data_IF_163012562569
#
_entry.id   IF_163012562569
#
_cell.length_a   1.000
_cell.length_b   1.000
_cell.length_c   1.000
_cell.angle_alpha   90.00
_cell.angle_beta   90.00
_cell.angle_gamma   90.00
#
_symmetry.space_group_name_H-M   'P 1'
#
loop_
_entity.id
_entity.type
_entity.pdbx_description
1 polymer ?
#
# COMPACT_ATOMS: atom_id res chain seq x y z
N UNK A 1 37.04 0.61 19.63
CA UNK A 1 35.87 1.64 18.68
C UNK A 1 35.15 0.58 17.81
N UNK A 2 34.47 -0.63 18.88
CA UNK A 2 33.26 -0.94 17.87
C UNK A 2 32.22 -1.13 18.90
N UNK A 3 31.94 -0.92 20.33
CA UNK A 3 31.21 -0.49 20.93
C UNK A 3 29.95 0.46 20.63
N UNK A 4 31.01 1.51 20.33
CA UNK A 4 30.09 2.99 20.19
C UNK A 4 29.03 2.63 18.94
N UNK A 5 29.39 2.07 17.83
CA UNK A 5 28.20 1.82 17.29
C UNK A 5 27.17 1.21 17.22
N UNK A 6 27.26 -0.06 18.14
CA UNK A 6 25.89 -0.74 18.41
C UNK A 6 25.34 0.11 19.74
N UNK A 7 25.82 0.91 20.38
CA UNK A 7 24.95 1.80 21.22
C UNK A 7 24.18 2.86 20.50
N UNK A 8 24.73 3.41 19.73
CA UNK A 8 23.63 4.14 18.48
C UNK A 8 22.56 3.50 18.12
N UNK A 9 23.13 2.54 17.26
CA UNK A 9 21.82 1.75 16.68
C UNK A 9 20.58 1.37 17.80
N UNK A 10 21.26 1.01 18.90
CA UNK A 10 20.11 0.55 20.23
C UNK A 10 19.50 1.89 20.45
N UNK A 11 19.93 3.03 20.26
CA UNK A 11 19.14 3.77 21.04
C UNK A 11 18.13 4.52 19.60
N UNK A 12 18.69 4.27 18.54
CA UNK A 12 17.29 4.53 17.39
C UNK A 12 16.26 3.55 17.56
N UNK A 13 16.57 2.06 17.63
CA UNK A 13 15.43 1.68 17.89
C UNK A 13 14.04 1.71 19.25
N UNK A 14 14.72 2.35 20.06
CA UNK A 14 14.13 2.85 21.39
C UNK A 14 13.20 3.99 21.18
N UNK A 15 13.94 5.25 20.23
CA UNK A 15 12.67 5.84 20.32
C UNK A 15 11.54 5.57 19.30
N UNK A 16 11.74 4.83 18.26
CA UNK A 16 10.41 4.67 17.58
C UNK A 16 9.46 3.74 18.73
N UNK A 17 9.68 3.71 19.75
CA UNK A 17 9.06 2.99 20.62
C UNK A 17 8.13 3.83 21.51
N UNK A 18 8.68 4.98 21.63
CA UNK A 18 7.72 6.08 22.77
C UNK A 18 7.24 6.82 22.10
N UNK A 19 6.50 6.76 21.12
CA UNK A 19 5.88 7.59 20.13
C UNK A 19 4.59 8.04 21.35
N UNK A 20 3.93 8.97 21.83
CA UNK A 20 2.72 9.29 22.82
C UNK A 20 1.13 8.58 21.67
N UNK A 21 0.49 8.50 22.70
CA UNK A 21 -0.29 7.90 21.90
C UNK A 21 -1.61 9.14 21.53
N UNK A 22 -1.40 9.28 20.34
CA UNK A 22 -1.70 10.54 19.57
C UNK A 22 -3.06 10.01 19.14
N UNK A 23 -4.39 10.80 19.81
CA UNK A 23 -5.74 10.47 19.31
C UNK A 23 -5.63 10.62 17.77
N UNK A 24 -5.40 8.89 17.52
CA UNK A 24 -5.62 9.02 15.96
C UNK A 24 -7.18 8.63 15.71
N UNK A 25 -7.55 8.90 13.91
CA UNK A 25 -8.67 8.21 13.52
C UNK A 25 -9.09 6.80 13.56
N UNK A 26 -9.27 6.86 14.74
CA UNK A 26 -10.11 4.75 15.03
C UNK A 26 -10.73 4.25 13.55
N UNK A 27 -9.79 3.31 13.01
CA UNK A 27 -10.98 2.96 12.38
C UNK A 27 -10.98 1.45 12.40
N UNK A 28 -10.78 0.90 13.96
CA UNK A 28 -11.11 -0.06 14.05
C UNK A 28 -12.54 -0.83 13.79
N UNK A 29 -12.73 -1.95 13.68
CA UNK A 29 -13.65 -2.46 12.71
C UNK A 29 -14.48 -1.93 12.10
N UNK A 30 -13.34 -0.89 10.99
CA UNK A 30 -14.47 -0.53 9.91
C UNK A 30 -13.71 -0.84 8.78
N UNK A 31 -14.98 -1.18 7.71
CA UNK A 31 -14.68 -1.51 6.21
C UNK A 31 -14.70 -0.60 5.19
N UNK A 32 -13.98 0.00 4.51
CA UNK A 32 -13.60 0.53 3.44
C UNK A 32 -13.47 0.40 2.30
N UNK A 33 -14.65 0.84 1.03
CA UNK A 33 -14.46 0.57 -0.56
C UNK A 33 -13.67 1.50 -1.29
N UNK A 34 -13.32 1.36 -1.89
CA UNK A 34 -12.47 2.51 -2.50
C UNK A 34 -12.00 2.38 -4.05
N UNK A 35 -11.15 3.11 -4.54
CA UNK A 35 -9.87 3.47 -5.66
C UNK A 35 -8.69 3.37 -5.13
N UNK A 36 -7.90 2.69 -5.95
CA UNK A 36 -6.32 3.14 -5.86
C UNK A 36 -5.60 2.72 -7.39
N UNK A 37 -4.49 3.62 -7.34
CA UNK A 37 -3.98 3.23 -8.05
C UNK A 37 -2.47 1.98 -7.60
N UNK A 38 -2.57 0.94 -7.71
CA UNK A 38 -1.32 0.30 -6.70
C UNK A 38 -0.78 -0.62 -7.49
N UNK A 39 -1.16 -1.17 -8.67
CA UNK A 39 -0.59 -2.14 -9.38
C UNK A 39 1.17 -1.92 -10.17
N UNK A 40 1.71 -2.43 -10.06
CA UNK A 40 3.06 -2.68 -11.02
C UNK A 40 2.88 -2.53 -12.13
N UNK A 41 1.21 -2.44 -12.80
CA UNK A 41 1.43 -2.12 -14.20
C UNK A 41 0.05 -0.80 -13.93
N UNK A 42 0.19 0.39 -14.62
CA UNK A 42 -0.57 1.32 -14.46
C UNK A 42 -2.14 1.14 -15.27
N UNK A 43 -2.73 0.95 -14.06
CA UNK A 43 -3.97 0.19 -13.99
C UNK A 43 -4.67 0.78 -12.85
N UNK A 44 -5.53 1.12 -12.91
CA UNK A 44 -6.80 1.72 -11.34
C UNK A 44 -7.51 0.63 -11.26
N UNK A 45 -7.72 0.28 -9.54
CA UNK A 45 -8.44 -0.92 -9.27
C UNK A 45 -9.53 -0.69 -8.13
N UNK A 46 -10.72 -0.93 -8.10
CA UNK A 46 -11.08 -1.24 -7.03
C UNK A 46 -10.90 -1.67 -5.68
N UNK A 47 -10.89 -1.21 -4.71
CA UNK A 47 -10.42 -2.03 -3.17
C UNK A 47 -10.76 -1.90 -2.09
N UNK A 48 -11.21 -3.47 -1.78
CA UNK A 48 -11.63 -3.13 -0.12
C UNK A 48 -10.20 -3.03 1.13
N UNK A 49 -10.49 -2.22 2.08
CA UNK A 49 -9.90 -2.53 2.99
C UNK A 49 -10.38 -2.45 4.31
N UNK A 50 -9.97 -3.25 5.34
CA UNK A 50 -10.41 -3.71 6.88
C UNK A 50 -9.54 -3.03 7.80
N UNK A 51 -10.01 -2.66 9.08
CA UNK A 51 -9.15 -2.77 10.34
C UNK A 51 -9.07 -3.76 11.60
N UNK A 52 -9.39 -4.46 11.56
CA UNK A 52 -9.55 -5.61 12.87
C UNK A 52 -9.07 -5.44 14.24
N UNK A 53 -7.95 -3.96 14.01
CA UNK A 53 -7.43 -3.14 15.18
C UNK A 53 -6.97 -2.05 15.19
N UNK A 54 -6.76 -1.82 16.01
CA UNK A 54 -5.91 0.08 15.26
C UNK A 54 -4.65 0.22 15.10
N UNK A 55 -4.22 -0.90 14.50
CA UNK A 55 -3.03 -1.14 14.62
C UNK A 55 -2.26 -1.52 13.56
N UNK A 56 -3.74 -2.64 12.72
CA UNK A 56 -3.56 -3.77 11.94
C UNK A 56 -4.31 -2.87 10.64
N UNK A 57 -4.02 -3.43 9.67
CA UNK A 57 -4.87 -2.89 8.14
C UNK A 57 -4.72 -4.31 7.02
N UNK A 58 -6.13 -4.80 6.68
CA UNK A 58 -5.74 -5.14 5.43
C UNK A 58 -6.59 -4.85 3.98
N UNK A 59 -5.93 -4.78 3.05
CA UNK A 59 -6.73 -4.79 1.96
C UNK A 59 -6.42 -5.70 0.61
N UNK A 60 -7.40 -5.67 -0.18
CA UNK A 60 -7.49 -6.15 -1.43
C UNK A 60 -7.58 -5.11 -2.72
N UNK A 61 -7.18 -5.40 -3.42
CA UNK A 61 -7.54 -4.86 -5.02
C UNK A 61 -8.04 -5.74 -6.06
N UNK A 62 -8.94 -5.40 -6.79
CA UNK A 62 -8.86 -5.64 -8.18
C UNK A 62 -9.00 -4.57 -9.55
N UNK A 63 -8.25 -5.11 -10.40
CA UNK A 63 -8.34 -4.12 -11.43
C UNK A 63 -8.52 -4.97 -12.99
N UNK A 64 -9.09 -4.43 -13.90
CA UNK A 64 -9.62 -4.70 -14.95
C UNK A 64 -9.55 -3.64 -15.96
N UNK A 65 -8.70 -4.15 -17.11
CA UNK A 65 -8.72 -2.89 -18.14
C UNK A 65 -8.78 -4.08 -19.87
N UNK A 66 -9.78 -3.93 -20.26
CA UNK A 66 -10.17 -4.63 -21.51
C UNK A 66 -10.46 -3.94 -23.24
N UNK A 67 -9.20 -3.13 -22.75
CA UNK A 67 -8.85 -2.70 -24.13
C UNK A 67 -8.19 -3.47 -24.75
N UNK A 68 -8.35 -3.67 -26.50
CA UNK A 68 -7.92 -4.42 -27.07
C UNK A 68 -6.79 -4.34 -27.31
N UNK A 69 -5.70 -5.63 -27.77
CA UNK A 69 -4.45 -5.62 -27.98
C UNK A 69 -3.16 -4.92 -26.27
N UNK A 70 -3.75 -4.77 -25.79
CA UNK A 70 -3.75 -4.11 -24.12
C UNK A 70 -4.23 -4.16 -22.73
N UNK A 71 -5.06 -5.08 -23.13
CA UNK A 71 -5.85 -5.42 -21.68
C UNK A 71 -5.09 -5.88 -20.64
N UNK A 72 -5.56 -5.99 -19.41
CA UNK A 72 -4.81 -5.92 -18.11
C UNK A 72 -5.78 -6.39 -16.95
N UNK A 73 -4.90 -7.46 -16.03
CA UNK A 73 -5.99 -8.00 -14.94
C UNK A 73 -4.56 -8.08 -14.14
N UNK A 74 -5.45 -7.54 -12.46
CA UNK A 74 -4.72 -7.54 -11.34
C UNK A 74 -5.75 -7.66 -10.48
N UNK A 75 -4.96 -8.71 -9.70
CA UNK A 75 -5.40 -8.56 -8.16
C UNK A 75 -4.54 -9.05 -7.00
N UNK A 76 -4.59 -8.08 -5.67
CA UNK A 76 -3.46 -8.01 -5.22
C UNK A 76 -3.78 -8.05 -3.66
N UNK A 77 -3.19 -8.47 -2.72
CA UNK A 77 -3.72 -8.56 -0.90
C UNK A 77 -2.65 -8.00 -0.41
N UNK A 78 -2.67 -6.91 0.46
CA UNK A 78 -1.52 -5.97 1.49
C UNK A 78 -1.87 -6.18 3.12
N UNK A 79 -1.24 -5.74 3.78
CA UNK A 79 -1.10 -6.00 4.98
C UNK A 79 -0.23 -4.94 5.52
N UNK A 80 -0.88 -3.89 6.71
CA UNK A 80 -0.24 -2.87 7.15
C UNK A 80 -0.51 -2.67 8.33
N UNK A 81 0.72 -2.12 8.87
CA UNK A 81 0.49 -1.67 10.43
C UNK A 81 1.25 0.24 10.50
N UNK A 82 0.13 0.37 11.37
CA UNK A 82 0.30 1.91 11.16
C UNK A 82 1.50 2.06 12.27
N UNK A 83 1.91 2.84 12.02
CA UNK A 83 3.16 3.07 12.50
C UNK A 83 3.45 4.49 13.65
N UNK A 84 3.10 5.65 12.96
CA UNK A 84 2.05 6.32 13.53
C UNK A 84 0.54 7.14 13.17
N UNK A 85 0.17 7.84 13.99
CA UNK A 85 -1.35 8.35 14.10
C UNK A 85 -1.30 10.22 14.75
N UNK A 86 -1.82 10.85 13.65
CA UNK A 86 -2.70 12.24 14.36
C UNK A 86 -4.28 12.08 13.97
N UNK A 87 -4.11 13.37 14.52
CA UNK A 87 -6.32 13.23 14.54
C UNK A 87 -6.76 13.31 13.15
N UNK A 88 -5.86 13.69 12.07
CA UNK A 88 -6.54 13.47 10.44
C UNK A 88 -5.26 12.41 9.78
N UNK A 89 -4.61 12.08 10.32
CA UNK A 89 -3.56 11.16 9.71
C UNK A 89 -2.91 9.70 10.38
N UNK A 90 -3.08 8.38 9.55
CA UNK A 90 -3.13 7.39 9.61
C UNK A 90 -1.55 7.16 9.01
N UNK A 91 -0.08 7.08 9.20
CA UNK A 91 0.90 6.87 8.83
C UNK A 91 1.15 4.96 8.78
N UNK A 92 1.43 4.49 7.83
CA UNK A 92 2.02 2.79 7.86
C UNK A 92 2.43 2.57 6.95
N UNK A 93 3.50 1.28 7.37
CA UNK A 93 4.26 0.43 6.62
C UNK A 93 3.62 -0.55 6.79
N UNK A 94 3.83 -1.41 5.34
CA UNK A 94 3.41 -2.28 4.93
C UNK A 94 3.75 -3.40 3.56
N UNK A 95 3.68 -4.55 3.82
CA UNK A 95 3.80 -5.64 2.50
C UNK A 95 2.80 -5.94 1.51
N UNK A 96 2.97 -6.19 0.73
CA UNK A 96 1.53 -6.97 -0.52
C UNK A 96 2.05 -7.95 -1.33
N UNK A 97 1.19 -8.26 -2.07
CA UNK A 97 1.42 -9.15 -3.14
C UNK A 97 0.54 -9.76 -4.09
N UNK A 98 0.77 -9.70 -5.18
CA UNK A 98 -0.62 -9.45 -6.28
C UNK A 98 -0.20 -10.81 -7.62
N UNK A 99 -1.11 -10.85 -8.23
CA UNK A 99 -0.91 -11.44 -9.91
C UNK A 99 -1.44 -9.95 -11.01
N UNK A 100 -0.61 -10.39 -11.57
CA UNK A 100 -0.74 -9.38 -13.07
C UNK A 100 -0.62 -10.36 -13.83
N UNK A 101 -1.25 -9.80 -15.00
CA UNK A 101 -1.20 -10.52 -16.58
C UNK A 101 -1.58 -8.71 -16.96
N UNK A 102 -1.36 -8.97 -18.29
CA UNK A 102 -1.14 -8.14 -19.47
C UNK A 102 -1.07 -8.48 -20.73
N UNK A 103 -1.51 -7.90 -21.81
CA UNK A 103 -1.46 -8.29 -23.20
C UNK A 103 -0.59 -6.77 -23.53
N UNK A 104 0.38 -7.34 -24.60
CA UNK A 104 1.96 -6.93 -24.88
C UNK A 104 1.46 -6.62 -26.78
N UNK A 105 1.21 -6.14 -27.34
CA UNK A 105 0.81 -6.82 -28.91
C UNK A 105 0.99 -8.20 -29.50
N UNK A 106 -0.47 -8.49 -28.70
CA UNK A 106 -1.24 -10.10 -28.69
C UNK A 106 -0.82 -11.38 -27.90
N UNK A 107 0.20 -11.10 -27.29
CA UNK A 107 0.91 -11.82 -26.21
C UNK A 107 0.56 -11.69 -24.94
N UNK A 108 0.14 -12.50 -24.44
CA UNK A 108 -0.26 -12.67 -22.81
C UNK A 108 0.97 -12.46 -21.42
N UNK A 109 1.61 -11.56 -21.22
CA UNK A 109 2.19 -11.69 -20.16
C UNK A 109 1.95 -12.08 -18.80
N UNK A 110 2.13 -12.92 -17.96
CA UNK A 110 1.45 -13.17 -16.66
C UNK A 110 2.25 -13.59 -15.50
N UNK A 111 2.06 -12.87 -14.40
CA UNK A 111 3.01 -12.83 -13.19
C UNK A 111 2.64 -12.70 -12.00
N UNK A 112 3.75 -12.57 -11.20
CA UNK A 112 3.49 -12.06 -9.48
C UNK A 112 3.97 -10.60 -9.28
N UNK A 113 3.62 -9.98 -8.30
CA UNK A 113 4.20 -9.06 -7.90
C UNK A 113 4.32 -9.25 -6.19
N UNK A 114 5.34 -8.61 -5.32
CA UNK A 114 5.64 -8.72 -3.89
C UNK A 114 6.29 -7.05 -4.16
N UNK A 115 5.43 -6.43 -2.71
CA UNK A 115 6.08 -4.69 -2.94
C UNK A 115 5.93 -5.13 -1.39
N UNK A 116 6.62 -4.02 -1.19
CA UNK A 116 7.05 -3.37 0.46
C UNK A 116 7.01 -1.82 0.47
N UNK A 117 6.18 -1.25 1.34
CA UNK A 117 6.28 0.00 1.54
C UNK A 117 5.72 1.06 2.42
N UNK A 118 5.81 2.55 2.50
CA UNK A 118 4.95 3.22 3.31
C UNK A 118 4.16 4.01 2.84
N UNK A 119 3.30 4.21 3.88
CA UNK A 119 2.38 5.20 3.25
C UNK A 119 1.50 5.96 4.11
N UNK A 120 0.32 6.67 3.89
CA UNK A 120 -0.37 7.78 4.33
C UNK A 120 -1.82 7.92 4.44
N UNK A 121 -2.51 7.94 5.00
CA UNK A 121 -4.12 7.94 5.02
C UNK A 121 -4.85 9.42 5.91
N UNK A 122 -4.73 10.24 4.69
CA UNK A 122 -4.98 11.57 5.25
C UNK A 122 -6.81 11.52 5.26
N UNK A 123 -7.40 12.31 6.45
CA UNK A 123 -8.71 12.50 6.76
C UNK A 123 -9.07 13.94 6.39
N UNK A 124 -10.01 14.78 5.61
CA UNK A 124 -10.66 16.30 5.65
C UNK A 124 -11.62 16.24 7.18
N UNK A 125 -11.26 17.41 7.80
CA UNK A 125 -11.90 17.44 8.94
C UNK A 125 -13.47 17.66 8.57
N UNK A 126 -14.99 17.06 8.96
CA UNK A 126 -15.96 16.66 8.32
C UNK A 126 -16.14 15.97 7.14
N UNK A 127 -15.21 15.85 6.84
CA UNK A 127 -15.48 14.08 5.71
C UNK A 127 -14.89 13.18 6.44
N UNK A 128 -15.03 13.09 7.44
CA UNK A 128 -14.23 11.48 8.35
C UNK A 128 -14.43 9.89 7.40
N UNK A 129 -15.35 9.76 6.59
CA UNK A 129 -15.56 8.41 6.27
C UNK A 129 -14.22 8.15 4.77
N UNK A 130 -13.98 9.61 4.66
CA UNK A 130 -13.24 9.74 3.23
C UNK A 130 -11.87 9.95 3.17
N UNK A 131 -11.26 8.53 3.00
CA UNK A 131 -10.00 8.46 3.52
C UNK A 131 -9.06 8.90 1.86
N UNK A 132 -8.04 10.00 2.09
CA UNK A 132 -7.04 9.65 0.94
C UNK A 132 -5.66 9.02 1.13
N UNK A 133 -5.50 8.17 0.23
CA UNK A 133 -4.12 7.27 0.68
C UNK A 133 -3.05 7.50 -0.31
N UNK A 134 -1.34 7.84 -0.08
CA UNK A 134 -1.01 8.11 -0.46
C UNK A 134 0.45 6.78 -0.53
N UNK A 135 0.83 6.00 -1.30
CA UNK A 135 1.93 4.88 -0.89
C UNK A 135 3.32 4.85 -1.81
N UNK A 136 4.68 4.75 -1.27
CA UNK A 136 5.61 5.07 -2.00
C UNK A 136 6.36 3.39 -1.05
N UNK A 137 6.90 2.60 -2.51
CA UNK A 137 8.03 2.12 -1.93
C UNK A 137 8.66 1.35 -3.12
N UNK A 138 9.16 -0.46 -2.79
CA UNK A 138 9.61 -1.25 -3.61
C UNK A 138 8.89 -2.17 -4.31
N UNK A 139 8.99 -2.86 -5.17
CA UNK A 139 8.37 -3.85 -5.85
C UNK A 139 9.04 -4.74 -6.75
N UNK A 140 9.12 -6.36 -6.47
CA UNK A 140 9.51 -6.83 -7.64
C UNK A 140 8.37 -7.87 -8.38
N UNK A 141 8.27 -7.51 -9.84
CA UNK A 141 7.65 -7.78 -10.42
C UNK A 141 8.10 -8.98 -11.49
N UNK A 142 7.65 -10.32 -11.24
CA UNK A 142 8.02 -11.45 -12.12
C UNK A 142 6.82 -11.24 -13.07
N UNK A 143 7.26 -10.80 -14.55
CA UNK A 143 6.22 -11.12 -15.90
C UNK A 143 7.29 -12.12 -17.11
N UNK A 144 6.48 -13.00 -17.39
CA UNK A 144 6.58 -13.95 -17.73
C UNK A 144 8.27 -14.73 -17.42
N UNK A 145 9.52 -14.59 -18.26
CA UNK A 145 10.53 -14.59 -18.14
C UNK A 145 11.42 -13.50 -17.06
N UNK A 146 10.57 -12.48 -17.13
CA UNK A 146 11.53 -11.27 -16.46
C UNK A 146 11.48 -10.65 -15.66
N UNK A 147 12.51 -10.99 -14.31
CA UNK A 147 11.97 -10.65 -13.36
C UNK A 147 12.21 -8.88 -12.93
N UNK A 148 11.89 -7.94 -12.03
CA UNK A 148 11.91 -6.50 -12.62
C UNK A 148 11.84 -6.09 -11.02
N UNK A 149 13.08 -5.37 -10.71
CA UNK A 149 13.24 -4.18 -9.23
C UNK A 149 13.06 -3.68 -9.58
N UNK A 150 12.00 -2.80 -8.82
CA UNK A 150 12.15 -1.66 -8.80
C UNK A 150 11.13 -0.06 -7.48
N UNK A 151 11.30 1.16 -7.69
CA UNK A 151 10.65 1.89 -6.89
C UNK A 151 9.34 1.63 -7.09
N UNK A 152 8.40 1.76 -6.26
CA UNK A 152 6.77 1.57 -6.60
C UNK A 152 6.55 2.34 -7.32
N UNK A 153 6.02 1.33 -8.88
CA UNK A 153 5.12 2.09 -10.09
C UNK A 153 6.12 2.62 -10.85
N UNK A 154 5.63 3.37 -11.95
CA UNK A 154 6.15 4.08 -12.69
C UNK A 154 6.23 5.17 -12.31
N UNK A 155 5.12 5.72 -11.63
CA UNK A 155 4.55 6.70 -10.85
C UNK A 155 5.39 6.80 -9.21
N UNK A 156 6.21 7.88 -8.56
CA UNK A 156 6.60 7.39 -7.51
C UNK A 156 5.68 7.99 -6.13
N UNK A 157 4.52 7.88 -6.53
CA UNK A 157 3.47 8.05 -5.46
C UNK A 157 2.11 7.23 -5.94
N UNK A 158 1.51 6.25 -5.02
CA UNK A 158 0.17 5.92 -5.43
C UNK A 158 -0.74 6.56 -4.66
N UNK A 159 -1.83 6.74 -5.37
CA UNK A 159 -3.57 7.02 -4.50
C UNK A 159 -4.01 6.30 -4.24
N UNK A 160 -5.15 6.50 -3.69
CA UNK A 160 -6.22 5.85 -3.53
C UNK A 160 -7.07 7.05 -2.47
N UNK A 161 -8.66 6.59 -2.84
CA UNK A 161 -9.81 7.23 -2.63
C UNK A 161 -10.92 6.02 -1.45
N UNK A 162 -11.04 5.91 -0.29
CA UNK A 162 -11.74 4.56 0.42
C UNK A 162 -12.38 5.46 1.10
N UNK A 163 -13.65 5.29 1.14
CA UNK A 163 -15.01 5.20 1.83
C UNK A 163 -15.19 4.14 2.96
N UNK A 164 -15.18 4.61 4.17
CA UNK A 164 -15.42 3.76 5.32
C UNK A 164 -16.88 3.76 5.89
N UNK A 165 -17.23 2.79 6.59
CA UNK A 165 -18.69 2.57 7.51
C UNK A 165 -18.89 1.63 8.19
#
# INVERSE_FOLDING_TARGET
MRVSKVLGLAALSSIILMAPNAFAKDLTNRLGVGYKNQFGIDMPAVAVQYYPGPELGFSASVGVDTEEDNSKFGINAKLYRIIFQEDNLNFYLGAGAGMLSQEIASENESGFELMAFLGAEFFFTGLENLGFSFEAGTAVTSLSSNVRFRTYGDHPLRAGIMFYF
#
